data_IF_281840778365
#
_entry.id   IF_281840778365
#
_cell.length_a   1.000
_cell.length_b   1.000
_cell.length_c   1.000
_cell.angle_alpha   90.00
_cell.angle_beta   90.00
_cell.angle_gamma   90.00
#
_symmetry.space_group_name_H-M   'P 1'
#
loop_
_entity.id
_entity.type
_entity.pdbx_description
1 polymer ?
#
# COMPACT_ATOMS: atom_id res chain seq x y z
N UNK A 1 -2.87 15.04 -12.30
CA UNK A 1 -1.60 15.16 -12.16
C UNK A 1 -1.19 13.86 -11.02
N UNK A 2 -0.47 13.06 -11.15
CA UNK A 2 0.38 11.74 -10.49
C UNK A 2 1.84 12.17 -10.09
N UNK A 3 2.03 10.99 -9.06
CA UNK A 3 3.68 11.12 -9.03
C UNK A 3 4.19 9.84 -10.55
N UNK A 4 5.47 10.16 -10.71
CA UNK A 4 5.97 8.96 -11.71
C UNK A 4 6.07 7.76 -11.35
N UNK A 5 5.34 7.17 -12.13
CA UNK A 5 5.34 5.57 -11.49
C UNK A 5 6.67 5.07 -11.26
N UNK A 6 7.87 5.90 -12.67
CA UNK A 6 9.21 4.60 -12.17
C UNK A 6 9.65 5.16 -10.60
N UNK A 7 9.28 6.82 -10.31
CA UNK A 7 9.87 6.52 -9.04
C UNK A 7 9.43 5.59 -7.79
N UNK A 8 7.56 5.41 -7.66
CA UNK A 8 7.30 5.14 -7.09
C UNK A 8 7.83 3.68 -6.75
N UNK A 9 7.65 2.90 -7.85
CA UNK A 9 7.95 1.68 -7.81
C UNK A 9 10.36 1.16 -7.51
N UNK A 10 10.49 2.43 -7.82
CA UNK A 10 12.23 2.52 -7.55
C UNK A 10 11.99 2.41 -5.85
N UNK A 11 11.08 3.39 -5.47
CA UNK A 11 11.54 4.00 -3.80
C UNK A 11 10.23 2.67 -2.94
N UNK A 12 9.51 1.98 -3.52
CA UNK A 12 9.14 0.61 -2.88
C UNK A 12 10.20 -0.05 -3.08
N UNK A 13 10.77 -0.49 -4.12
CA UNK A 13 12.13 -1.49 -3.71
C UNK A 13 13.08 -0.78 -2.95
N UNK A 14 13.21 0.11 -2.41
CA UNK A 14 14.43 0.59 -1.48
C UNK A 14 14.07 0.32 -0.28
N UNK A 15 12.55 -0.25 0.17
CA UNK A 15 12.26 -0.82 1.16
C UNK A 15 12.34 -2.88 1.31
N UNK A 16 12.86 -3.23 0.21
CA UNK A 16 12.85 -4.83 0.34
C UNK A 16 13.47 -5.58 1.13
N UNK A 17 13.41 -6.05 1.99
CA UNK A 17 14.16 -6.95 3.25
C UNK A 17 13.78 -5.90 4.58
N UNK A 18 12.68 -4.96 4.56
CA UNK A 18 12.58 -4.58 6.07
C UNK A 18 12.02 -5.37 6.64
N UNK A 19 11.88 -5.85 7.70
CA UNK A 19 11.51 -6.85 8.56
C UNK A 19 9.35 -5.99 8.81
N UNK A 20 8.94 -7.24 9.18
CA UNK A 20 7.72 -7.22 8.93
C UNK A 20 7.62 -6.98 10.81
N UNK A 21 6.91 -5.29 10.97
CA UNK A 21 6.76 -5.30 12.66
C UNK A 21 5.01 -4.08 12.43
N UNK A 22 4.26 -4.42 13.79
CA UNK A 22 3.03 -4.12 13.57
C UNK A 22 3.56 -2.37 13.76
N UNK A 23 2.31 -2.12 12.54
CA UNK A 23 2.67 0.01 13.20
C UNK A 23 3.75 0.62 12.63
N UNK A 24 4.84 0.08 12.56
CA UNK A 24 6.11 -0.10 12.19
C UNK A 24 6.02 0.85 10.02
N UNK A 25 6.73 1.78 10.54
CA UNK A 25 7.15 2.49 9.11
C UNK A 25 8.19 3.31 9.23
N UNK A 26 9.37 2.70 9.21
CA UNK A 26 10.85 3.11 9.23
C UNK A 26 11.63 1.40 8.40
N UNK A 27 12.44 2.52 7.00
CA UNK A 27 13.24 1.56 6.60
C UNK A 27 14.29 0.77 6.54
N UNK A 28 14.23 -0.22 6.62
CA UNK A 28 15.54 -1.22 7.38
C UNK A 28 14.89 -1.90 8.22
N UNK A 29 14.25 -0.98 8.69
CA UNK A 29 14.23 -1.48 10.68
C UNK A 29 12.98 -2.31 10.84
N UNK A 30 11.93 -1.78 10.32
CA UNK A 30 10.19 -2.48 10.70
C UNK A 30 9.08 -1.60 10.12
N UNK A 31 8.40 -2.61 9.31
CA UNK A 31 6.72 -1.71 8.78
C UNK A 31 5.91 -2.62 8.75
N UNK A 32 4.82 -2.57 8.29
CA UNK A 32 3.91 -3.31 8.27
C UNK A 32 3.37 -2.83 6.63
N UNK A 33 1.99 -3.53 6.39
CA UNK A 33 1.71 -3.01 5.20
C UNK A 33 1.46 -1.53 4.90
N UNK A 34 0.81 -1.14 5.94
CA UNK A 34 0.28 0.03 5.94
C UNK A 34 1.36 1.16 5.94
N UNK A 35 2.55 0.64 7.04
CA UNK A 35 3.32 1.68 6.96
C UNK A 35 4.77 1.25 6.07
N UNK A 36 4.70 0.22 4.79
CA UNK A 36 5.23 0.15 3.74
C UNK A 36 4.73 1.95 3.05
N UNK A 37 3.60 1.68 2.78
CA UNK A 37 2.63 3.04 1.75
C UNK A 37 2.63 4.15 2.49
N UNK A 38 2.36 4.24 4.10
CA UNK A 38 3.57 5.41 4.63
C UNK A 38 4.85 6.09 4.48
N UNK A 39 5.92 4.56 4.47
CA UNK A 39 6.95 5.45 3.70
C UNK A 39 7.02 5.39 2.64
N UNK A 40 6.37 4.89 2.00
CA UNK A 40 6.08 5.41 0.00
C UNK A 40 5.66 6.96 0.51
N UNK A 41 4.45 7.01 0.64
CA UNK A 41 4.44 8.52 0.78
C UNK A 41 5.45 9.89 0.77
N UNK A 42 5.82 9.67 2.25
CA UNK A 42 6.77 10.21 2.88
C UNK A 42 8.30 10.66 1.91
N UNK A 43 8.13 9.55 1.23
CA UNK A 43 10.06 9.49 0.23
C UNK A 43 8.99 10.20 -1.08
N UNK A 44 8.15 10.60 -1.15
CA UNK A 44 7.71 10.65 -2.70
C UNK A 44 6.97 11.87 -2.62
N UNK A 45 6.05 11.87 -1.92
CA UNK A 45 5.13 13.14 -1.51
C UNK A 45 5.27 14.27 -0.94
N UNK A 46 5.77 13.58 0.35
CA UNK A 46 6.06 14.47 1.64
C UNK A 46 5.61 14.06 3.24
N UNK A 47 5.33 15.17 3.81
CA UNK A 47 4.70 14.83 5.79
C UNK A 47 3.64 14.11 5.01
N UNK A 48 2.87 13.23 5.70
CA UNK A 48 1.87 12.59 6.43
C UNK A 48 1.01 13.41 6.97
N UNK A 49 -0.18 13.84 5.97
CA UNK A 49 -1.03 14.92 5.68
C UNK A 49 -1.48 14.56 7.62
N UNK A 50 -1.91 13.78 8.00
CA UNK A 50 -2.62 13.50 9.74
C UNK A 50 -1.92 12.41 9.91
N UNK A 51 -1.69 12.10 11.31
CA UNK A 51 -1.32 10.82 12.33
C UNK A 51 -2.11 9.70 12.17
N UNK A 52 -1.47 8.67 11.65
CA UNK A 52 -1.98 7.15 11.69
C UNK A 52 -2.85 7.00 13.02
N UNK A 53 -3.83 6.79 14.21
CA UNK A 53 -3.86 6.49 15.17
C UNK A 53 -3.54 4.93 15.40
N UNK A 54 -3.04 4.73 16.56
CA UNK A 54 -2.88 3.27 16.92
C UNK A 54 -3.72 2.27 16.09
N UNK A 55 -3.34 0.95 16.03
CA UNK A 55 -4.57 -0.09 15.19
C UNK A 55 -3.86 -1.65 15.80
N UNK A 56 -5.04 -2.48 15.60
CA UNK A 56 -4.29 -3.45 15.64
C UNK A 56 -4.48 -4.40 14.13
N UNK A 57 -4.27 -5.63 14.51
CA UNK A 57 -3.92 -6.01 13.05
C UNK A 57 -5.55 -6.62 13.01
N UNK A 58 -5.92 -6.60 13.65
CA UNK A 58 -7.71 -7.38 13.49
C UNK A 58 -8.66 -5.98 13.01
N UNK A 59 -7.98 -4.70 12.96
CA UNK A 59 -8.77 -3.44 12.95
C UNK A 59 -9.53 -3.72 11.77
N UNK A 60 -10.68 -3.13 12.23
CA UNK A 60 -11.78 -2.70 11.31
C UNK A 60 -12.29 -4.29 10.48
N UNK A 61 -11.92 -5.36 11.07
CA UNK A 61 -12.17 -6.76 10.31
C UNK A 61 -13.68 -7.43 10.53
N UNK A 62 -14.34 -6.88 11.68
CA UNK A 62 -15.25 -7.01 11.62
C UNK A 62 -16.48 -5.78 11.59
N UNK A 63 -15.98 -4.41 11.69
CA UNK A 63 -17.05 -3.62 11.13
C UNK A 63 -17.73 -3.72 9.74
N UNK A 64 -18.53 -3.01 9.03
CA UNK A 64 -19.05 -2.84 7.79
C UNK A 64 -18.25 -1.54 7.14
N UNK A 65 -17.33 -0.98 7.61
CA UNK A 65 -16.99 0.41 6.66
C UNK A 65 -15.58 -0.04 6.36
N UNK A 66 -15.13 0.06 5.19
CA UNK A 66 -14.10 0.18 5.12
C UNK A 66 -13.49 1.33 4.91
N UNK A 67 -12.21 0.81 6.20
CA UNK A 67 -11.93 1.65 7.26
C UNK A 67 -10.55 2.25 6.07
N UNK A 68 -9.89 1.03 5.97
CA UNK A 68 -8.36 1.73 4.99
C UNK A 68 -9.15 2.19 3.75
N UNK A 69 -9.66 1.73 2.91
CA UNK A 69 -10.26 2.08 1.61
C UNK A 69 -11.00 4.21 1.94
N UNK A 70 -10.84 3.98 3.04
CA UNK A 70 -11.97 5.74 3.03
C UNK A 70 -10.94 6.41 3.35
N UNK A 71 -9.77 5.76 4.21
CA UNK A 71 -8.43 7.10 4.44
C UNK A 71 -7.78 6.78 3.34
N UNK A 72 -7.58 5.97 3.25
CA UNK A 72 -6.58 6.16 1.43
C UNK A 72 -7.26 6.98 0.13
N UNK A 73 -8.89 7.03 0.36
CA UNK A 73 -9.19 7.83 -1.13
C UNK A 73 -9.02 9.50 -0.53
N UNK A 74 -8.96 9.41 1.24
CA UNK A 74 -8.87 11.05 1.27
C UNK A 74 -7.49 11.49 0.74
N UNK A 75 -6.21 10.65 0.30
CA UNK A 75 -5.32 11.10 0.64
C UNK A 75 -4.75 10.77 -0.48
N UNK A 76 -4.91 9.80 -1.35
CA UNK A 76 -4.33 8.85 -2.45
C UNK A 76 -5.11 9.20 -3.85
N UNK A 77 -5.16 9.39 -5.03
CA UNK A 77 -6.20 9.49 -6.30
C UNK A 77 -6.19 8.18 -6.76
N UNK A 78 -7.98 7.58 -6.84
CA UNK A 78 -8.49 7.08 -6.87
C UNK A 78 -8.50 6.43 -8.10
N UNK A 79 -8.15 5.54 -8.60
CA UNK A 79 -8.50 5.23 -10.56
C UNK A 79 -9.16 4.00 -10.53
N UNK A 80 -9.40 3.63 -11.84
CA UNK A 80 -10.61 1.92 -12.15
C UNK A 80 -9.51 0.93 -12.19
N UNK A 81 -10.26 0.11 -11.95
CA UNK A 81 -9.43 -1.15 -12.14
C UNK A 81 -8.83 -1.93 -13.62
N UNK A 82 -8.95 -0.92 -14.48
CA UNK A 82 -8.72 -1.10 -16.17
C UNK A 82 -7.33 0.16 -15.91
N UNK A 83 -7.25 0.92 -15.18
CA UNK A 83 -5.72 1.61 -15.14
C UNK A 83 -4.86 1.35 -14.20
N UNK A 84 -5.55 -0.09 -13.44
CA UNK A 84 -4.21 0.00 -12.76
C UNK A 84 -3.05 -1.29 -13.32
N UNK A 85 -1.43 -0.53 -12.73
CA UNK A 85 -0.73 -0.84 -13.37
C UNK A 85 0.62 -0.52 -12.94
N UNK A 86 2.08 -0.55 -12.92
CA UNK A 86 3.06 -0.02 -12.07
C UNK A 86 3.26 1.10 -11.22
N UNK A 87 3.11 1.34 -10.06
CA UNK A 87 3.23 2.58 -9.68
C UNK A 87 2.02 2.56 -8.62
N UNK A 88 0.89 1.50 -8.87
CA UNK A 88 -0.44 1.93 -8.53
C UNK A 88 -0.27 1.09 -7.23
N UNK A 89 -0.90 1.68 -5.89
CA UNK A 89 -1.20 1.21 -4.52
C UNK A 89 -2.64 0.43 -4.41
N UNK A 90 -2.54 -0.82 -4.11
CA UNK A 90 -3.80 -1.22 -4.14
C UNK A 90 -3.84 -2.01 -3.10
N UNK A 91 -5.01 -2.49 -2.91
CA UNK A 91 -5.94 -2.63 -1.33
C UNK A 91 -6.52 -4.02 -1.59
N UNK A 92 -5.99 -5.13 -0.99
CA UNK A 92 -6.56 -6.58 -1.23
C UNK A 92 -7.81 -6.61 -0.25
N UNK A 93 -8.67 -7.34 -0.23
CA UNK A 93 -9.65 -8.02 0.37
C UNK A 93 -9.40 -9.46 0.78
N UNK A 94 -8.47 -9.90 2.10
CA UNK A 94 -8.16 -11.07 2.03
C UNK A 94 -9.61 -12.27 2.17
N UNK A 95 -10.65 -12.06 2.17
CA UNK A 95 -11.73 -13.03 2.23
C UNK A 95 -12.83 -12.35 1.42
N UNK A 96 -13.37 -13.07 0.74
CA UNK A 96 -14.43 -12.63 0.00
C UNK A 96 -15.73 -12.09 0.45
N UNK A 97 -15.79 -11.59 1.95
CA UNK A 97 -16.66 -11.07 2.44
C UNK A 97 -15.81 -10.05 3.54
N UNK A 98 -14.34 -10.20 3.67
CA UNK A 98 -13.95 -8.87 4.59
C UNK A 98 -13.88 -7.62 3.96
N UNK A 99 -13.50 -7.40 4.71
CA UNK A 99 -13.12 -5.34 4.45
C UNK A 99 -11.92 -5.71 3.81
N UNK A 100 -11.15 -4.62 3.04
CA UNK A 100 -9.81 -4.47 2.77
C UNK A 100 -9.05 -4.35 3.79
N UNK A 101 -7.68 -4.65 3.93
CA UNK A 101 -6.93 -4.46 5.11
C UNK A 101 -5.39 -4.49 5.09
N UNK A 102 -5.20 -5.30 3.53
CA UNK A 102 -3.84 -5.44 2.91
C UNK A 102 -3.51 -3.95 2.14
N UNK A 103 -2.69 -3.74 2.14
CA UNK A 103 -1.93 -3.23 0.88
C UNK A 103 -0.49 -3.87 0.03
N UNK A 104 -0.21 -3.26 -0.94
CA UNK A 104 0.54 -3.86 -1.87
C UNK A 104 0.86 -2.19 -2.56
N UNK A 105 1.77 -2.53 -3.75
CA UNK A 105 2.41 -1.40 -4.46
C UNK A 105 2.88 -2.21 -5.93
N UNK A 106 2.46 -2.17 -6.91
CA UNK A 106 2.67 -2.89 -8.12
C UNK A 106 3.87 -2.13 -8.89
N UNK A 107 4.76 -3.25 -9.00
CA UNK A 107 6.07 -2.98 -9.89
C UNK A 107 6.36 -3.18 -11.52
N UNK A 108 5.27 -4.04 -11.70
CA UNK A 108 5.15 -4.34 -12.89
C UNK A 108 3.38 -4.81 -12.95
N UNK A 109 3.31 -5.37 -14.60
CA UNK A 109 1.52 -5.60 -14.77
C UNK A 109 1.73 -6.78 -14.28
N UNK A 110 2.56 -7.58 -13.53
CA UNK A 110 2.08 -9.10 -12.69
C UNK A 110 2.73 -9.23 -11.54
N UNK A 111 3.56 -8.27 -11.24
CA UNK A 111 4.17 -8.51 -9.73
C UNK A 111 3.99 -7.12 -8.97
N UNK A 112 4.29 -7.30 -7.54
CA UNK A 112 3.62 -6.29 -6.38
C UNK A 112 4.71 -6.45 -5.63
N UNK A 113 4.94 -5.42 -4.47
CA UNK A 113 6.02 -5.09 -2.88
C UNK A 113 4.92 -5.20 -2.14
N UNK A 114 4.79 -5.51 -0.98
CA UNK A 114 4.33 -5.92 0.34
C UNK A 114 5.15 -6.21 1.09
N UNK A 115 4.22 -5.43 2.57
CA UNK A 115 5.13 -5.97 3.88
C UNK A 115 3.80 -7.41 4.59
N UNK A 116 4.62 -8.32 4.57
CA UNK A 116 3.81 -9.77 4.83
C UNK A 116 4.00 -9.95 6.24
N UNK A 117 3.14 -10.56 6.88
CA UNK A 117 3.61 -11.29 8.40
C UNK A 117 4.74 -12.22 8.01
N UNK A 118 5.67 -12.70 8.58
CA UNK A 118 6.78 -13.49 8.79
C UNK A 118 7.94 -13.42 7.26
N UNK A 119 7.53 -12.56 6.49
CA UNK A 119 8.20 -12.05 5.66
C UNK A 119 9.09 -11.06 5.61
N UNK A 120 8.31 -9.93 6.06
CA UNK A 120 8.80 -8.50 5.43
C UNK A 120 8.31 -7.92 4.31
N UNK A 121 8.82 -6.66 3.96
CA UNK A 121 8.82 -6.31 2.78
C UNK A 121 9.23 -7.11 1.76
N UNK A 122 8.53 -7.93 0.83
CA UNK A 122 9.08 -8.88 -0.51
C UNK A 122 8.41 -8.11 -1.86
N UNK A 123 8.61 -8.58 -2.94
CA UNK A 123 8.33 -8.56 -4.31
C UNK A 123 7.96 -10.02 -5.03
N UNK A 124 6.87 -9.83 -5.17
CA UNK A 124 6.17 -11.42 -5.47
C UNK A 124 5.71 -11.28 -6.54
N UNK A 125 5.05 -12.64 -7.04
CA UNK A 125 4.20 -12.50 -8.54
C UNK A 125 2.67 -11.93 -8.30
N UNK A 126 2.19 -11.44 -8.94
CA UNK A 126 0.98 -11.05 -8.89
C UNK A 126 -0.29 -12.35 -9.34
N UNK A 127 -0.05 -13.23 -8.69
CA UNK A 127 -0.87 -14.23 -9.02
C UNK A 127 -2.09 -14.13 -9.62
N UNK A 128 -3.28 -14.69 -9.93
CA UNK A 128 -4.40 -15.15 -10.20
C UNK A 128 -5.43 -14.79 -9.03
N UNK A 129 -4.94 -15.30 -8.04
CA UNK A 129 -5.17 -15.23 -6.65
C UNK A 129 -5.08 -14.04 -5.87
N UNK A 130 -4.22 -13.61 -5.86
CA UNK A 130 -3.57 -12.40 -5.75
C UNK A 130 -4.40 -11.37 -6.79
N UNK A 131 -4.57 -11.28 -7.19
CA UNK A 131 -4.92 -10.53 -8.62
C UNK A 131 -6.75 -10.05 -8.23
N UNK A 132 -7.30 -11.51 -7.76
CA UNK A 132 -8.85 -11.56 -7.46
C UNK A 132 -9.07 -10.41 -6.63
N UNK A 133 -7.80 -10.41 -5.63
CA UNK A 133 -8.36 -10.31 -4.49
C UNK A 133 -8.44 -8.30 -4.48
N UNK A 134 -7.83 -7.63 -5.14
CA UNK A 134 -7.47 -6.13 -5.23
C UNK A 134 -9.33 -5.85 -5.55
N UNK A 135 -9.39 -4.81 -4.61
CA UNK A 135 -10.67 -4.05 -4.21
C UNK A 135 -10.71 -3.00 -4.98
N UNK A 136 -9.65 -1.86 -4.91
CA UNK A 136 -9.33 -0.82 -4.86
C UNK A 136 -7.99 -0.38 -5.28
N UNK A 137 -7.75 0.48 -5.92
CA UNK A 137 -6.58 1.18 -6.79
C UNK A 137 -6.52 2.91 -7.07
N UNK A 138 -5.49 2.69 -6.61
CA UNK A 138 -4.89 4.48 -6.29
C UNK A 138 -3.48 4.87 -6.92
N UNK A 139 -3.29 5.79 -6.64
CA UNK A 139 -2.00 6.22 -7.56
C UNK A 139 -1.61 7.79 -6.73
N UNK A 140 -0.51 7.69 -6.35
CA UNK A 140 0.44 9.07 -5.29
C UNK A 140 -0.15 9.94 -5.72
N UNK A 141 -0.02 11.17 -5.46
CA UNK A 141 -0.34 12.60 -6.03
C UNK A 141 1.59 12.53 -5.98
N UNK A 142 1.42 13.85 -7.09
CA UNK A 142 3.06 14.48 -6.69
C UNK A 142 3.93 15.12 -5.88
N UNK A 143 4.93 15.69 -5.96
CA UNK A 143 5.20 15.70 -4.52
C UNK A 143 4.89 16.80 -4.04
N UNK A 144 4.35 17.57 -3.13
CA UNK A 144 3.94 18.98 -2.92
C UNK A 144 4.95 19.75 -2.39
N UNK A 145 6.36 19.60 -2.56
CA UNK A 145 7.37 19.92 -2.23
C UNK A 145 7.47 21.33 -4.05
N UNK A 146 7.74 22.43 -3.64
CA UNK A 146 7.78 22.98 -4.87
C UNK A 146 8.98 23.94 -5.41
#
# INVERSE_FOLDING_TARGET
>A
MTADPVLVVATARAWLGTPYHDQASLRGVGCDCLGLARGVWRDIVGDEPFPIPPYSRDWGETGPHEVLANGAASMLIPIAMSDVGPGALVLFRMAPRAITKHVGILTAPDSFIHSYERLGVVEEVLTHVWRRRIAFAFLFPPSDSI
#
